data_IF_764937746534
#
_entry.id   IF_764937746534
#
_cell.length_a   1.000
_cell.length_b   1.000
_cell.length_c   1.000
_cell.angle_alpha   90.00
_cell.angle_beta   90.00
_cell.angle_gamma   90.00
#
_symmetry.space_group_name_H-M   'P 1'
#
loop_
_entity.id
_entity.type
_entity.pdbx_description
1 polymer ?
#
# COMPACT_ATOMS: atom_id res chain seq x y z
N UNK A 1 -136.96 -54.15 -47.31
CA UNK A 1 -136.55 -55.25 -46.39
C UNK A 1 -134.80 -55.65 -47.43
N UNK A 2 -133.93 -56.34 -46.33
CA UNK A 2 -132.62 -56.90 -47.01
C UNK A 2 -131.42 -56.24 -47.71
N UNK A 3 -130.84 -55.50 -47.10
CA UNK A 3 -129.40 -55.90 -46.10
C UNK A 3 -128.88 -57.67 -47.25
N UNK A 4 -127.79 -57.35 -47.04
CA UNK A 4 -126.61 -58.69 -47.36
C UNK A 4 -126.19 -58.13 -48.93
N UNK A 5 -124.87 -58.16 -49.48
CA UNK A 5 -123.55 -58.23 -48.40
C UNK A 5 -122.63 -58.03 -49.63
N UNK A 6 -121.87 -57.74 -49.85
CA UNK A 6 -120.31 -58.06 -51.05
C UNK A 6 -120.14 -57.96 -50.11
N UNK A 7 -118.85 -59.23 -50.33
CA UNK A 7 -118.06 -59.65 -48.68
C UNK A 7 -116.76 -58.89 -49.54
N UNK A 8 -116.13 -58.10 -48.60
CA UNK A 8 -114.80 -57.96 -49.01
C UNK A 8 -113.66 -58.83 -48.83
N UNK A 9 -113.35 -59.05 -50.26
CA UNK A 9 -112.25 -60.24 -50.19
C UNK A 9 -111.32 -60.14 -48.78
N UNK A 10 -111.64 -60.64 -47.55
CA UNK A 10 -111.07 -60.77 -46.50
C UNK A 10 -109.04 -60.81 -46.20
N UNK A 11 -109.08 -61.90 -47.57
CA UNK A 11 -107.25 -61.92 -48.00
C UNK A 11 -107.01 -60.58 -48.74
N UNK A 12 -107.55 -60.20 -49.72
CA UNK A 12 -106.88 -58.42 -50.08
C UNK A 12 -106.91 -57.99 -49.15
N UNK A 13 -108.05 -57.29 -48.11
CA UNK A 13 -107.54 -56.73 -46.99
C UNK A 13 -106.66 -56.94 -45.91
N UNK A 14 -106.32 -58.37 -45.71
CA UNK A 14 -104.87 -58.68 -44.71
C UNK A 14 -103.94 -58.69 -45.69
N UNK A 15 -103.96 -59.04 -46.72
CA UNK A 15 -102.64 -58.53 -47.19
C UNK A 15 -102.52 -57.11 -47.37
N UNK A 16 -103.56 -55.89 -47.62
CA UNK A 16 -103.15 -54.87 -47.44
C UNK A 16 -102.91 -54.26 -45.97
N UNK A 17 -103.59 -54.86 -44.64
CA UNK A 17 -103.02 -54.67 -43.59
C UNK A 17 -101.59 -54.81 -43.49
N UNK A 18 -101.42 -56.55 -43.58
CA UNK A 18 -99.79 -56.91 -43.20
C UNK A 18 -98.78 -56.05 -44.11
N UNK A 19 -99.05 -55.52 -45.83
CA UNK A 19 -98.26 -54.35 -46.07
C UNK A 19 -98.35 -52.98 -45.56
N UNK A 20 -99.21 -52.45 -44.81
CA UNK A 20 -99.65 -51.55 -44.31
C UNK A 20 -98.76 -51.94 -42.71
N UNK A 21 -98.73 -52.45 -42.06
CA UNK A 21 -98.20 -52.71 -40.93
C UNK A 21 -96.59 -53.30 -40.72
N UNK A 22 -96.66 -54.05 -42.59
CA UNK A 22 -94.74 -53.59 -42.46
C UNK A 22 -93.68 -52.86 -42.83
N UNK A 23 -94.85 -51.81 -43.64
CA UNK A 23 -94.36 -51.11 -44.06
C UNK A 23 -94.36 -49.86 -42.87
N UNK A 24 -95.18 -49.88 -41.80
CA UNK A 24 -95.57 -48.96 -40.51
C UNK A 24 -94.24 -49.54 -40.01
N UNK A 25 -94.15 -50.58 -39.20
CA UNK A 25 -93.42 -51.16 -38.30
C UNK A 25 -91.61 -51.24 -39.36
N UNK A 26 -91.88 -51.06 -40.37
CA UNK A 26 -90.38 -50.78 -41.30
C UNK A 26 -90.20 -49.70 -40.53
N UNK A 27 -90.89 -48.47 -41.26
CA UNK A 27 -90.83 -47.26 -41.30
C UNK A 27 -90.51 -46.64 -39.70
N UNK A 28 -91.15 -47.47 -38.42
CA UNK A 28 -90.97 -47.10 -37.17
C UNK A 28 -88.96 -47.36 -36.81
N UNK A 29 -88.97 -48.86 -37.46
CA UNK A 29 -87.67 -49.09 -37.32
C UNK A 29 -86.67 -48.30 -38.13
N UNK A 30 -86.50 -48.15 -39.00
CA UNK A 30 -85.56 -47.04 -40.05
C UNK A 30 -85.96 -45.54 -39.30
N UNK A 31 -87.02 -45.18 -38.54
CA UNK A 31 -87.24 -43.76 -38.10
C UNK A 31 -86.04 -43.87 -36.80
N UNK A 32 -86.02 -45.12 -35.71
CA UNK A 32 -85.41 -44.96 -34.58
C UNK A 32 -83.75 -45.66 -34.91
N UNK A 33 -83.41 -46.17 -35.89
CA UNK A 33 -82.05 -46.51 -36.42
C UNK A 33 -81.77 -45.03 -37.01
N UNK A 34 -81.96 -44.78 -38.15
CA UNK A 34 -82.02 -42.94 -38.82
C UNK A 34 -81.70 -42.04 -37.43
N UNK A 35 -82.68 -42.03 -35.97
CA UNK A 35 -82.36 -41.15 -35.09
C UNK A 35 -81.25 -41.62 -34.06
N UNK A 36 -81.17 -43.30 -34.24
CA UNK A 36 -79.69 -43.48 -33.78
C UNK A 36 -78.48 -43.22 -34.53
N UNK A 37 -78.23 -43.25 -35.51
CA UNK A 37 -77.24 -42.56 -36.44
C UNK A 37 -77.20 -41.18 -36.52
N UNK A 38 -78.19 -40.26 -36.51
CA UNK A 38 -77.81 -38.79 -36.24
C UNK A 38 -77.43 -38.67 -35.16
N UNK A 39 -77.74 -38.99 -33.70
CA UNK A 39 -77.23 -38.69 -33.17
C UNK A 39 -75.87 -39.23 -32.59
N UNK A 40 -75.57 -40.47 -32.96
CA UNK A 40 -74.47 -40.46 -32.96
C UNK A 40 -73.16 -39.70 -34.09
N UNK A 41 -74.06 -39.13 -35.16
CA UNK A 41 -73.02 -38.74 -36.03
C UNK A 41 -72.93 -36.89 -35.44
N UNK A 42 -73.97 -36.46 -34.92
CA UNK A 42 -73.64 -35.41 -34.18
C UNK A 42 -73.25 -35.28 -33.23
N UNK A 43 -72.89 -36.66 -32.23
CA UNK A 43 -71.98 -36.76 -31.14
C UNK A 43 -70.36 -37.05 -31.80
N UNK A 44 -70.67 -36.94 -32.88
CA UNK A 44 -68.70 -37.79 -33.59
C UNK A 44 -68.95 -36.59 -34.22
N UNK A 45 -69.97 -35.34 -34.65
CA UNK A 45 -68.40 -33.94 -35.22
C UNK A 45 -69.02 -33.41 -33.74
N UNK A 46 -69.71 -33.03 -33.20
CA UNK A 46 -69.12 -32.30 -31.65
C UNK A 46 -67.64 -32.27 -31.27
N UNK A 47 -67.37 -34.20 -31.10
CA UNK A 47 -66.26 -34.49 -30.48
C UNK A 47 -65.26 -34.61 -31.66
N UNK A 48 -65.17 -34.21 -32.95
CA UNK A 48 -64.30 -33.44 -33.95
C UNK A 48 -64.01 -32.40 -34.01
N UNK A 49 -65.12 -31.70 -33.76
CA UNK A 49 -64.75 -30.02 -33.24
C UNK A 49 -64.00 -30.16 -32.12
N UNK A 50 -64.06 -30.86 -30.69
CA UNK A 50 -63.55 -30.26 -29.17
C UNK A 50 -62.55 -30.82 -30.11
N UNK A 51 -62.00 -32.19 -30.57
CA UNK A 51 -60.53 -32.57 -30.66
C UNK A 51 -59.60 -31.57 -32.38
N UNK A 52 -60.18 -30.83 -32.71
CA UNK A 52 -59.68 -30.12 -33.21
C UNK A 52 -59.49 -29.01 -32.55
N UNK A 53 -60.28 -27.88 -31.45
CA UNK A 53 -59.99 -27.07 -30.50
C UNK A 53 -58.60 -27.67 -29.79
N UNK A 54 -59.09 -28.89 -29.64
CA UNK A 54 -58.06 -28.76 -28.26
C UNK A 54 -56.34 -29.05 -29.20
N UNK A 55 -56.39 -29.84 -30.32
CA UNK A 55 -55.40 -29.58 -31.20
C UNK A 55 -54.56 -28.45 -31.94
N UNK A 56 -55.80 -27.01 -31.98
CA UNK A 56 -55.51 -25.97 -32.17
C UNK A 56 -54.82 -24.99 -30.64
N UNK A 57 -55.10 -25.35 -29.58
CA UNK A 57 -54.68 -25.11 -28.52
C UNK A 57 -53.42 -26.09 -28.00
N UNK A 58 -53.30 -27.16 -28.26
CA UNK A 58 -51.59 -27.96 -28.28
C UNK A 58 -50.64 -27.37 -28.66
N UNK A 59 -51.11 -26.62 -29.92
CA UNK A 59 -50.37 -26.32 -31.03
C UNK A 59 -50.02 -24.78 -30.63
N UNK A 60 -50.53 -24.02 -30.08
CA UNK A 60 -50.56 -22.49 -29.31
C UNK A 60 -49.64 -22.87 -28.70
N UNK A 61 -50.06 -23.92 -27.90
CA UNK A 61 -48.50 -23.81 -26.23
C UNK A 61 -47.73 -24.37 -26.87
N UNK A 62 -47.51 -25.24 -27.88
CA UNK A 62 -46.35 -26.25 -28.51
C UNK A 62 -45.59 -24.59 -28.90
N UNK A 63 -46.28 -23.81 -29.66
CA UNK A 63 -45.62 -22.51 -30.00
C UNK A 63 -44.69 -21.76 -29.07
N UNK A 64 -45.60 -21.18 -28.01
CA UNK A 64 -45.07 -20.51 -26.89
C UNK A 64 -44.40 -21.18 -26.11
N UNK A 65 -44.39 -22.29 -25.76
CA UNK A 65 -43.15 -23.13 -24.79
C UNK A 65 -41.57 -23.09 -25.83
N UNK A 66 -42.11 -23.19 -27.03
CA UNK A 66 -40.60 -23.22 -27.83
C UNK A 66 -40.10 -21.86 -27.84
N UNK A 67 -40.82 -21.24 -28.39
CA UNK A 67 -40.69 -19.52 -27.87
C UNK A 67 -39.72 -18.94 -26.39
N UNK A 68 -40.88 -19.94 -25.44
CA UNK A 68 -39.96 -19.74 -23.77
C UNK A 68 -38.26 -20.19 -23.99
N UNK A 69 -38.36 -21.51 -24.42
CA UNK A 69 -37.01 -21.88 -24.42
C UNK A 69 -36.32 -21.09 -25.32
N UNK A 70 -36.42 -20.62 -26.27
CA UNK A 70 -35.45 -19.88 -26.93
C UNK A 70 -35.03 -18.53 -26.19
N UNK A 71 -35.92 -17.33 -25.56
CA UNK A 71 -35.25 -16.69 -24.85
C UNK A 71 -34.43 -17.11 -23.77
N UNK A 72 -35.36 -18.32 -22.96
CA UNK A 72 -34.62 -18.70 -22.04
C UNK A 72 -32.81 -19.30 -22.36
N UNK A 73 -32.76 -19.80 -23.31
CA UNK A 73 -31.37 -20.43 -24.25
C UNK A 73 -30.59 -18.46 -23.97
N UNK A 74 -30.92 -18.07 -25.07
CA UNK A 74 -30.47 -16.40 -25.35
C UNK A 74 -29.95 -15.84 -23.21
N UNK A 75 -31.01 -15.94 -22.72
CA UNK A 75 -30.43 -15.20 -20.92
C UNK A 75 -29.79 -16.21 -20.51
N UNK A 76 -29.67 -17.72 -20.80
CA UNK A 76 -28.60 -18.12 -19.87
C UNK A 76 -26.97 -18.02 -20.60
N UNK A 77 -27.19 -18.03 -21.75
CA UNK A 77 -25.82 -17.70 -22.93
C UNK A 77 -25.40 -16.74 -22.60
N UNK A 78 -25.94 -15.22 -22.09
CA UNK A 78 -25.92 -14.03 -21.44
C UNK A 78 -25.59 -14.28 -20.38
N UNK A 79 -25.60 -14.80 -19.50
CA UNK A 79 -25.73 -15.37 -17.84
C UNK A 79 -24.21 -15.59 -17.89
N UNK A 80 -24.04 -17.02 -18.80
CA UNK A 80 -22.84 -17.53 -18.39
C UNK A 80 -21.74 -16.34 -19.45
N UNK A 81 -21.81 -15.72 -20.18
CA UNK A 81 -20.86 -14.54 -20.32
C UNK A 81 -20.11 -13.67 -19.23
N UNK A 82 -21.86 -13.63 -18.94
CA UNK A 82 -20.84 -12.35 -17.48
C UNK A 82 -20.89 -12.97 -16.74
N UNK A 83 -20.89 -14.14 -15.83
CA UNK A 83 -20.15 -14.86 -15.31
C UNK A 83 -18.59 -15.34 -15.41
N UNK A 84 -18.51 -15.40 -16.89
CA UNK A 84 -16.98 -15.86 -17.43
C UNK A 84 -16.17 -14.50 -17.28
N UNK A 85 -16.66 -13.01 -17.48
CA UNK A 85 -16.67 -11.76 -17.59
C UNK A 85 -16.28 -11.54 -16.19
N UNK A 86 -16.99 -12.13 -15.05
CA UNK A 86 -16.80 -11.29 -13.95
C UNK A 86 -15.81 -12.48 -12.97
N UNK A 87 -16.02 -13.79 -13.37
CA UNK A 87 -14.52 -14.13 -13.28
C UNK A 87 -13.35 -13.50 -13.47
N UNK A 88 -12.98 -13.24 -14.84
CA UNK A 88 -11.85 -12.88 -15.05
C UNK A 88 -11.26 -11.78 -14.33
N UNK A 89 -12.51 -10.37 -14.09
CA UNK A 89 -12.27 -9.33 -13.82
C UNK A 89 -11.54 -9.47 -12.16
N UNK A 90 -12.79 -10.24 -11.47
CA UNK A 90 -11.93 -11.15 -10.53
C UNK A 90 -10.53 -11.28 -10.16
N UNK A 91 -10.24 -12.65 -11.30
CA UNK A 91 -8.92 -12.60 -10.90
C UNK A 91 -7.72 -11.66 -11.15
N UNK A 92 -8.02 -10.79 -12.12
CA UNK A 92 -7.04 -9.55 -12.50
C UNK A 92 -6.94 -8.92 -11.40
N UNK A 93 -7.80 -8.88 -10.32
CA UNK A 93 -8.34 -7.80 -9.08
C UNK A 93 -7.42 -8.45 -7.94
N UNK A 94 -7.75 -9.73 -8.00
CA UNK A 94 -6.89 -10.75 -6.89
C UNK A 94 -5.28 -10.25 -6.94
N UNK A 95 -4.75 -10.67 -8.51
CA UNK A 95 -3.47 -10.18 -8.78
C UNK A 95 -2.96 -8.82 -7.97
N UNK A 96 -3.38 -7.98 -8.68
CA UNK A 96 -3.30 -6.53 -8.57
C UNK A 96 -3.26 -6.13 -6.61
N UNK A 97 -4.20 -6.85 -6.30
CA UNK A 97 -4.36 -7.13 -4.65
C UNK A 97 -2.85 -7.52 -4.25
N UNK A 98 -2.41 -8.72 -4.72
CA UNK A 98 -1.54 -9.19 -4.04
C UNK A 98 -0.05 -8.38 -4.61
N UNK A 99 -0.41 -7.91 -5.71
CA UNK A 99 0.81 -6.86 -6.20
C UNK A 99 0.90 -5.65 -5.20
N UNK A 100 -0.15 -5.06 -4.97
CA UNK A 100 0.06 -3.81 -4.38
C UNK A 100 0.63 -4.21 -2.61
N UNK A 101 -0.06 -5.23 -2.12
CA UNK A 101 0.33 -5.91 -0.56
C UNK A 101 1.96 -6.29 -0.51
N UNK A 102 2.21 -6.62 -1.45
CA UNK A 102 4.25 -6.61 -1.73
C UNK A 102 4.31 -5.55 -1.83
N UNK A 103 4.24 -4.32 -2.83
CA UNK A 103 4.53 -3.15 -2.34
C UNK A 103 4.51 -2.57 -1.43
N UNK A 104 3.57 -2.73 -0.49
CA UNK A 104 3.13 -1.97 0.53
C UNK A 104 4.22 -2.55 1.88
N UNK A 105 4.34 -3.38 1.75
CA UNK A 105 5.16 -4.39 2.24
C UNK A 105 6.51 -3.98 2.50
N UNK A 106 6.80 -3.53 1.52
CA UNK A 106 8.25 -2.95 0.63
C UNK A 106 8.65 -1.69 1.37
N UNK A 107 7.49 -0.57 0.63
CA UNK A 107 7.49 0.74 1.31
C UNK A 107 7.58 0.85 2.69
N UNK A 108 6.82 -0.20 3.59
CA UNK A 108 6.82 -0.25 5.07
C UNK A 108 8.81 -0.44 5.32
N UNK A 109 9.17 -1.36 4.84
CA UNK A 109 10.41 -1.81 5.22
C UNK A 109 11.50 -0.51 4.33
N UNK A 110 10.93 -0.14 3.68
CA UNK A 110 11.64 1.31 3.73
C UNK A 110 11.87 2.52 4.83
N UNK A 111 10.68 2.77 4.69
CA UNK A 111 10.50 3.77 5.61
C UNK A 111 11.45 3.44 7.09
N UNK A 112 11.23 2.00 7.73
CA UNK A 112 11.74 1.41 8.59
C UNK A 112 12.78 1.72 8.43
N UNK A 113 13.59 1.43 6.95
CA UNK A 113 15.12 2.02 7.21
C UNK A 113 15.57 3.59 7.23
N UNK A 114 14.61 4.16 6.40
CA UNK A 114 14.92 5.81 6.53
C UNK A 114 15.43 5.93 7.91
N UNK A 115 14.34 5.48 8.70
CA UNK A 115 13.80 5.82 10.10
C UNK A 115 15.46 5.78 10.73
N UNK A 116 15.71 4.51 10.93
CA UNK A 116 16.87 4.01 11.85
C UNK A 116 18.06 5.13 11.08
N UNK A 117 18.40 4.76 9.94
CA UNK A 117 19.12 5.78 9.00
C UNK A 117 19.34 7.67 9.68
N UNK A 118 18.38 7.97 9.97
CA UNK A 118 17.80 9.59 10.44
C UNK A 118 18.08 9.42 11.73
N UNK A 119 17.82 9.07 12.53
CA UNK A 119 18.30 8.67 14.07
C UNK A 119 19.81 8.80 14.53
N UNK A 120 20.19 7.31 13.33
CA UNK A 120 21.72 7.31 13.56
C UNK A 120 22.20 8.65 13.38
N UNK A 121 22.32 9.40 12.16
CA UNK A 121 22.71 10.70 11.41
C UNK A 121 22.02 11.99 12.70
N UNK A 122 20.93 12.00 13.11
CA UNK A 122 21.19 12.82 14.24
C UNK A 122 22.02 12.45 15.42
N UNK A 123 22.10 11.39 15.79
CA UNK A 123 23.05 11.35 17.19
C UNK A 123 24.26 11.39 16.49
N UNK A 124 24.81 11.18 14.99
CA UNK A 124 26.35 11.62 15.18
C UNK A 124 26.47 13.34 14.63
N UNK A 125 25.37 13.60 14.44
CA UNK A 125 25.11 15.48 14.59
C UNK A 125 25.74 15.81 15.94
N UNK A 126 24.88 15.26 17.01
CA UNK A 126 25.11 15.51 18.23
C UNK A 126 26.93 15.43 18.38
N UNK A 127 26.75 14.34 18.28
CA UNK A 127 28.61 13.67 19.01
C UNK A 127 29.51 15.05 18.37
N UNK A 128 29.43 15.14 16.92
CA UNK A 128 29.66 16.02 16.21
C UNK A 128 29.89 17.30 16.89
N UNK A 129 28.89 18.16 17.19
CA UNK A 129 28.65 19.14 17.91
C UNK A 129 29.02 19.46 19.06
N UNK A 130 29.28 17.99 19.90
CA UNK A 130 29.52 18.42 21.30
C UNK A 130 31.29 18.08 20.83
N UNK A 131 31.82 17.33 20.35
CA UNK A 131 33.41 17.30 19.88
C UNK A 131 33.67 18.47 19.09
N UNK A 132 33.45 19.39 18.44
CA UNK A 132 33.52 20.81 17.91
C UNK A 132 33.56 21.72 18.98
N UNK A 133 32.21 21.80 20.34
CA UNK A 133 32.30 22.72 21.41
C UNK A 133 33.76 22.17 22.36
N UNK A 134 34.47 21.22 22.56
CA UNK A 134 35.27 20.72 23.16
C UNK A 134 36.32 21.20 22.64
N UNK A 135 36.51 20.97 21.27
CA UNK A 135 37.96 21.61 20.81
C UNK A 135 37.81 23.29 20.36
N UNK A 136 36.83 24.04 20.64
CA UNK A 136 37.02 25.18 20.65
C UNK A 136 37.40 25.76 21.75
N UNK A 137 36.96 24.77 23.57
CA UNK A 137 37.14 25.27 24.18
C UNK A 137 38.93 24.99 24.58
N UNK A 138 39.37 23.86 23.93
CA UNK A 138 40.77 23.41 24.13
C UNK A 138 41.51 24.68 22.98
N UNK A 139 41.17 25.21 22.09
CA UNK A 139 42.19 26.29 21.37
C UNK A 139 41.83 27.58 22.56
N UNK A 140 40.63 28.08 23.11
CA UNK A 140 40.86 29.28 23.89
C UNK A 140 41.91 28.95 25.06
N UNK A 141 41.89 27.66 25.89
CA UNK A 141 42.97 27.48 27.16
C UNK A 141 44.15 27.50 26.02
N UNK A 142 44.78 27.30 24.83
CA UNK A 142 45.77 26.93 23.91
C UNK A 142 46.40 28.24 23.76
N UNK A 143 45.18 29.44 23.70
CA UNK A 143 45.88 30.56 23.54
C UNK A 143 45.83 31.18 24.55
N UNK A 144 45.37 31.21 25.78
CA UNK A 144 45.62 31.59 27.16
C UNK A 144 47.06 31.29 27.45
N UNK A 145 47.46 30.12 27.25
CA UNK A 145 48.98 29.36 27.68
C UNK A 145 49.77 30.16 26.50
N UNK A 146 49.31 30.75 25.59
CA UNK A 146 50.75 30.85 24.37
C UNK A 146 50.68 32.64 25.50
N UNK A 147 49.55 33.26 25.75
CA UNK A 147 49.81 34.92 26.51
C UNK A 147 50.76 34.62 27.27
N UNK A 148 50.23 33.99 28.31
CA UNK A 148 51.12 34.08 29.52
C UNK A 148 52.43 33.10 28.83
N UNK A 149 52.94 32.33 28.96
CA UNK A 149 54.59 32.45 27.92
C UNK A 149 54.83 33.43 27.57
N UNK A 150 54.36 33.57 26.87
CA UNK A 150 54.90 35.41 25.87
C UNK A 150 55.04 36.29 26.96
N UNK A 151 54.47 36.44 28.16
CA UNK A 151 54.16 37.05 29.23
C UNK A 151 55.95 37.03 30.14
N UNK A 152 55.65 35.83 30.60
CA UNK A 152 57.13 35.04 31.09
C UNK A 152 58.05 35.23 30.27
N UNK A 153 58.20 35.33 28.85
CA UNK A 153 59.66 35.20 28.25
C UNK A 153 60.09 36.62 28.22
N UNK A 154 59.27 37.88 28.17
CA UNK A 154 58.91 39.20 28.09
C UNK A 154 59.58 39.52 29.71
N UNK A 155 59.31 38.99 30.38
CA UNK A 155 59.54 39.01 32.03
C UNK A 155 61.13 38.58 32.18
N UNK A 156 61.33 37.70 31.83
CA UNK A 156 63.09 36.99 31.76
C UNK A 156 63.61 37.93 31.29
N UNK A 157 62.96 38.21 29.91
CA UNK A 157 64.23 39.24 28.99
C UNK A 157 64.28 40.64 30.03
N UNK A 158 63.57 41.06 30.67
CA UNK A 158 63.72 42.16 31.43
C UNK A 158 64.95 41.70 32.49
N UNK A 159 64.58 40.87 33.40
CA UNK A 159 65.50 40.49 34.24
C UNK A 159 67.08 40.32 33.83
N UNK A 160 67.66 39.64 32.35
CA UNK A 160 68.02 39.03 31.60
C UNK A 160 69.13 40.76 31.56
N UNK A 161 68.46 41.88 31.00
CA UNK A 161 68.55 43.22 31.00
C UNK A 161 69.32 43.84 31.87
N UNK A 162 68.57 43.80 33.09
CA UNK A 162 68.97 44.28 34.06
C UNK A 162 70.12 43.46 35.36
N UNK A 163 70.22 41.95 34.56
CA UNK A 163 71.25 41.65 36.10
C UNK A 163 72.84 41.74 34.67
N UNK A 164 72.37 42.33 33.49
CA UNK A 164 73.73 42.65 32.16
C UNK A 164 73.86 43.81 32.57
N UNK A 165 72.96 44.95 33.33
CA UNK A 165 73.73 46.03 33.87
C UNK A 165 74.01 46.46 35.34
N UNK A 166 73.84 45.43 36.11
CA UNK A 166 74.30 44.71 36.99
C UNK A 166 75.81 44.64 37.67
N UNK A 167 75.67 43.47 35.97
CA UNK A 167 77.28 43.09 35.88
C UNK A 167 78.13 44.19 35.12
N UNK A 168 77.91 44.96 34.21
CA UNK A 168 78.72 46.10 34.04
C UNK A 168 78.95 47.39 35.19
N UNK A 169 78.08 47.63 35.42
CA UNK A 169 78.21 48.02 37.14
C UNK A 169 79.22 47.41 37.87
N UNK A 170 79.11 46.18 38.19
CA UNK A 170 80.50 45.53 39.13
C UNK A 170 81.49 45.57 38.43
N UNK A 171 81.60 45.41 37.13
CA UNK A 171 82.59 45.63 36.12
C UNK A 171 83.40 46.49 36.37
N UNK A 172 82.67 48.20 36.06
CA UNK A 172 83.16 49.44 36.63
C UNK A 172 83.87 49.48 37.92
N UNK A 173 83.28 49.37 39.07
CA UNK A 173 83.57 49.08 40.15
C UNK A 173 84.95 48.52 40.51
N UNK A 174 84.99 47.32 40.00
CA UNK A 174 86.23 46.64 39.83
C UNK A 174 87.16 47.17 39.38
N UNK A 175 87.23 47.77 38.22
CA UNK A 175 87.98 48.81 37.48
C UNK A 175 88.53 49.77 38.60
N UNK A 176 87.84 50.83 39.17
CA UNK A 176 88.22 51.33 40.11
C UNK A 176 89.09 51.07 41.67
N UNK A 177 88.58 49.98 42.13
CA UNK A 177 89.48 49.40 42.87
C UNK A 177 90.60 49.07 42.77
N UNK A 178 91.00 48.40 41.71
CA UNK A 178 92.00 47.90 41.29
C UNK A 178 92.98 49.30 40.87
N UNK A 179 92.47 50.13 40.06
CA UNK A 179 93.01 51.36 39.99
C UNK A 179 93.73 52.06 41.80
N UNK A 180 92.73 52.02 42.59
CA UNK A 180 92.62 52.43 43.73
C UNK A 180 93.74 51.95 44.54
N UNK A 181 93.93 50.37 44.16
CA UNK A 181 94.80 49.53 44.84
C UNK A 181 96.37 49.40 44.23
N UNK A 182 96.64 49.91 42.96
CA UNK A 182 97.84 50.71 42.48
C UNK A 182 98.21 51.51 43.21
N UNK A 183 96.95 53.18 42.84
CA UNK A 183 97.91 53.75 43.67
C UNK A 183 98.18 53.55 44.84
N UNK A 184 97.57 52.77 46.20
CA UNK A 184 98.07 53.00 47.12
C UNK A 184 99.48 52.06 47.60
N UNK A 185 99.49 51.02 46.36
CA UNK A 185 100.67 50.35 46.53
C UNK A 185 101.82 51.54 46.07
N UNK A 186 101.73 52.44 45.26
CA UNK A 186 102.64 53.15 45.03
C UNK A 186 103.35 54.56 45.50
N UNK A 187 101.65 55.20 46.17
CA UNK A 187 102.28 55.48 47.41
C UNK A 187 102.51 55.02 48.68
N UNK A 188 102.59 53.72 49.34
CA UNK A 188 103.07 52.81 50.18
C UNK A 188 104.70 52.73 49.71
N UNK A 189 105.12 52.51 48.39
CA UNK A 189 106.57 52.47 48.13
C UNK A 189 107.42 53.48 48.35
N UNK A 190 106.89 54.71 47.63
CA UNK A 190 107.28 56.29 47.87
C UNK A 190 107.59 56.66 49.52
N UNK A 191 106.32 56.04 49.79
CA UNK A 191 106.61 56.19 51.44
C UNK A 191 107.87 55.78 51.71
N UNK A 192 108.07 54.49 51.91
CA UNK A 192 108.98 53.10 52.19
C UNK A 192 110.33 54.13 51.53
N UNK A 193 110.28 54.63 50.57
CA UNK A 193 111.62 55.09 49.82
C UNK A 193 112.22 56.59 50.95
N UNK A 194 110.98 56.79 51.65
CA UNK A 194 111.82 58.45 52.05
C UNK A 194 111.54 57.88 54.09
N UNK A 195 111.96 56.96 54.15
CA UNK A 195 111.94 56.14 55.56
C UNK A 195 113.74 56.02 56.02
N UNK A 196 114.50 57.27 56.57
CA UNK A 196 115.90 56.93 56.68
C UNK A 196 115.83 55.91 57.88
N UNK A 197 116.65 54.84 57.92
CA UNK A 197 117.10 53.87 59.43
C UNK A 197 116.51 52.56 58.83
N UNK A 198 116.18 51.84 59.84
CA UNK A 198 115.39 50.61 59.93
C UNK A 198 114.33 50.66 59.18
N UNK A 199 113.60 49.63 58.52
CA UNK A 199 112.57 49.97 57.73
C UNK A 199 111.84 48.76 57.82
N UNK A 200 110.40 49.30 58.29
CA UNK A 200 109.40 48.48 58.96
C UNK A 200 108.79 47.38 57.91
N UNK A 201 108.23 45.77 58.35
CA UNK A 201 108.45 45.03 57.47
C UNK A 201 108.01 44.90 56.23
N UNK A 202 106.52 46.14 56.14
CA UNK A 202 105.99 46.58 55.01
C UNK A 202 106.45 46.79 54.12
N UNK A 203 107.70 47.49 54.19
CA UNK A 203 108.99 48.02 53.65
C UNK A 203 109.92 47.34 53.25
N UNK A 204 110.32 45.79 53.58
CA UNK A 204 111.33 45.31 53.58
C UNK A 204 111.24 44.37 51.95
#
# INVERSE_FOLDING_TARGET
>A
MSIIGRSINIGLVLILCLTIAGTAGATLFYQESVEGLDTKNSQLQSQNEQLRSDLSEARTDLQETRQRVQELNESLETARGDVSQVSGNLQQTEQQLSETQTELANAKQDLQAAERRANSLESRVQNLQSTNQNLRGEVDDLQSEAENLRNEVSDLDGQVSDLQSEVSSLESRNDELENQNQLLRERLNDACRAIEGDKPPACR
#
